data_IF_790007292066
#
_entry.id   IF_790007292066
#
_cell.length_a   1.000
_cell.length_b   1.000
_cell.length_c   1.000
_cell.angle_alpha   90.00
_cell.angle_beta   90.00
_cell.angle_gamma   90.00
#
_symmetry.space_group_name_H-M   'P 1'
#
loop_
_entity.id
_entity.type
_entity.pdbx_description
1 polymer ?
#
# COMPACT_ATOMS: atom_id res chain seq x y z
N UNK A 1 -20.81 10.00 -3.85
CA UNK A 1 -20.47 9.07 -1.91
C UNK A 1 -22.10 8.44 -2.45
N UNK A 2 -22.70 7.71 -2.06
CA UNK A 2 -24.14 7.22 -1.95
C UNK A 2 -24.93 7.26 -0.57
N UNK A 3 -25.17 6.28 -0.07
CA UNK A 3 -26.08 5.73 0.99
C UNK A 3 -25.51 4.58 1.97
N UNK A 4 -24.39 4.02 1.22
CA UNK A 4 -23.92 3.34 1.57
C UNK A 4 -21.99 3.47 1.42
N UNK A 5 -22.15 4.72 1.55
CA UNK A 5 -20.58 5.11 1.49
C UNK A 5 -19.68 4.78 3.09
N UNK A 6 -18.36 4.36 2.89
CA UNK A 6 -17.93 3.67 4.04
C UNK A 6 -17.50 5.26 5.51
N UNK A 7 -18.45 4.81 6.33
CA UNK A 7 -18.37 5.80 7.29
C UNK A 7 -17.32 6.26 7.97
N UNK A 8 -16.41 5.64 8.16
CA UNK A 8 -14.72 5.76 8.34
C UNK A 8 -13.87 6.20 7.32
N UNK A 9 -14.42 6.68 5.87
CA UNK A 9 -13.58 6.89 4.66
C UNK A 9 -12.56 8.07 5.01
N UNK A 10 -12.59 8.81 5.83
CA UNK A 10 -11.87 10.17 6.10
C UNK A 10 -10.87 9.88 7.03
N UNK A 11 -11.33 9.36 7.88
CA UNK A 11 -10.17 9.12 8.97
C UNK A 11 -9.53 8.08 8.67
N UNK A 12 -9.46 6.97 7.57
CA UNK A 12 -9.20 5.95 6.97
C UNK A 12 -8.09 6.28 5.91
N UNK A 13 -8.71 7.37 5.52
CA UNK A 13 -7.54 8.16 4.29
C UNK A 13 -6.62 9.24 5.13
N UNK A 14 -7.05 9.96 6.19
CA UNK A 14 -5.97 10.75 7.20
C UNK A 14 -5.15 9.80 7.32
N UNK A 15 -5.31 8.38 8.12
CA UNK A 15 -3.93 7.40 8.56
C UNK A 15 -3.37 7.12 7.78
N UNK A 16 -3.99 7.05 5.99
CA UNK A 16 -3.51 6.06 4.87
C UNK A 16 -2.32 7.63 4.33
N UNK A 17 -2.51 8.50 4.45
CA UNK A 17 -1.99 9.88 4.30
C UNK A 17 -0.74 10.13 4.95
N UNK A 18 -0.90 9.95 5.88
CA UNK A 18 0.05 9.80 7.31
C UNK A 18 1.28 8.86 6.65
N UNK A 19 1.03 8.19 6.72
CA UNK A 19 1.95 6.99 6.66
C UNK A 19 2.52 6.71 4.96
N UNK A 20 2.20 7.05 4.09
CA UNK A 20 2.09 6.97 3.10
C UNK A 20 3.46 8.11 2.76
N UNK A 21 3.03 9.67 3.46
CA UNK A 21 4.06 10.57 3.48
C UNK A 21 5.33 10.35 4.54
N UNK A 22 5.36 9.61 5.50
CA UNK A 22 6.52 9.14 6.15
C UNK A 22 7.39 8.14 5.27
N UNK A 23 6.75 7.14 5.30
CA UNK A 23 7.29 5.97 4.25
C UNK A 23 8.39 6.63 3.16
N UNK A 24 7.44 7.50 2.34
CA UNK A 24 7.81 7.95 1.05
C UNK A 24 8.80 9.07 1.27
N UNK A 25 8.98 9.80 2.49
CA UNK A 25 9.56 10.98 2.93
C UNK A 25 11.28 9.65 3.41
N UNK A 26 11.59 9.03 4.02
CA UNK A 26 12.21 8.61 4.60
C UNK A 26 12.77 7.51 3.90
N UNK A 27 12.10 6.90 3.05
CA UNK A 27 12.73 5.26 1.97
C UNK A 27 12.62 5.15 0.64
N UNK A 28 13.10 5.25 0.23
CA UNK A 28 13.29 4.40 -1.40
C UNK A 28 12.89 3.01 -1.38
N UNK A 29 11.64 3.02 -2.02
CA UNK A 29 11.66 1.44 -2.58
C UNK A 29 11.38 0.78 -3.72
N UNK A 30 12.45 -0.49 -3.58
CA UNK A 30 12.17 -1.03 -4.54
C UNK A 30 11.78 -2.62 -4.54
N UNK A 31 11.71 -3.31 -5.70
CA UNK A 31 10.91 -4.53 -5.42
C UNK A 31 12.35 -6.02 -5.26
N UNK A 32 11.34 -6.40 -4.67
CA UNK A 32 12.31 -7.70 -3.90
C UNK A 32 12.90 -8.33 -5.32
N UNK A 33 11.85 -8.49 -6.41
CA UNK A 33 12.00 -9.17 -7.25
C UNK A 33 11.45 -9.07 -8.34
N UNK A 34 12.18 -7.74 -9.43
CA UNK A 34 11.38 -7.06 -10.44
C UNK A 34 11.01 -8.02 -11.52
N UNK A 35 10.75 -9.37 -11.70
CA UNK A 35 10.34 -10.19 -12.70
C UNK A 35 9.16 -10.54 -12.13
N UNK A 36 8.90 -11.03 -10.95
CA UNK A 36 7.58 -11.45 -10.20
C UNK A 36 6.62 -10.55 -10.48
N UNK A 37 5.70 -11.05 -11.19
CA UNK A 37 4.38 -9.73 -11.44
C UNK A 37 3.35 -10.19 -9.86
N UNK A 38 2.44 -8.89 -10.21
CA UNK A 38 1.67 -9.02 -8.77
C UNK A 38 0.22 -9.90 -9.31
N UNK A 39 0.45 -10.93 -8.53
CA UNK A 39 -1.33 -11.84 -8.33
C UNK A 39 -2.00 -11.50 -7.92
N UNK A 40 -3.50 -11.47 -7.59
CA UNK A 40 -4.12 -11.60 -6.77
C UNK A 40 -5.06 -12.81 -6.86
N UNK A 41 -5.47 -12.94 -5.27
CA UNK A 41 -6.40 -14.06 -4.84
C UNK A 41 -7.69 -14.02 -5.61
N UNK A 42 -7.94 -15.30 -5.94
CA UNK A 42 -10.07 -15.62 -6.37
C UNK A 42 -11.10 -15.11 -4.91
N UNK A 43 -11.23 -14.11 -4.51
CA UNK A 43 -12.08 -13.70 -3.59
C UNK A 43 -12.94 -12.90 -4.08
N UNK A 44 -13.77 -12.45 -3.15
CA UNK A 44 -14.94 -11.46 -3.54
C UNK A 44 -14.41 -10.00 -3.09
N UNK A 45 -13.39 -10.08 -2.00
CA UNK A 45 -12.49 -8.68 -2.38
C UNK A 45 -11.34 -8.57 -2.56
N UNK A 46 -10.92 -7.66 -2.96
CA UNK A 46 -9.34 -7.41 -3.63
C UNK A 46 -8.36 -7.40 -2.72
N UNK A 47 -7.38 -8.72 -2.98
CA UNK A 47 -6.50 -9.02 -2.06
C UNK A 47 -5.28 -9.23 -3.07
N UNK A 48 -3.82 -8.74 -2.80
CA UNK A 48 -2.71 -9.21 -3.43
C UNK A 48 -2.57 -10.33 -2.95
N UNK A 49 -2.44 -11.42 -3.96
CA UNK A 49 -1.52 -12.57 -3.74
C UNK A 49 -0.35 -12.73 -2.91
N UNK A 50 -0.06 -12.85 -1.76
CA UNK A 50 1.00 -13.42 -0.80
C UNK A 50 1.58 -11.77 -0.47
N UNK A 51 1.17 -10.66 -1.04
CA UNK A 51 1.99 -9.59 -0.43
C UNK A 51 2.43 -8.73 -1.70
N UNK A 52 2.94 -7.34 -1.19
CA UNK A 52 4.01 -6.98 -2.44
C UNK A 52 5.03 -6.98 -1.53
N UNK A 53 6.30 -7.47 -1.97
CA UNK A 53 7.39 -7.85 -1.23
C UNK A 53 8.55 -6.75 -1.62
N UNK A 54 8.99 -5.37 -0.87
CA UNK A 54 9.69 -4.56 -1.48
C UNK A 54 11.65 -4.42 -0.54
N UNK A 55 12.09 -4.03 -1.14
CA UNK A 55 13.20 -3.58 -0.05
C UNK A 55 13.08 -1.99 0.36
N UNK A 56 13.17 -1.54 1.54
CA UNK A 56 13.11 -0.38 1.90
C UNK A 56 14.33 0.43 2.02
N UNK A 57 15.24 1.08 1.21
CA UNK A 57 16.10 1.91 1.39
C UNK A 57 16.36 3.20 2.50
N UNK A 58 16.81 3.62 3.37
CA UNK A 58 16.72 5.05 3.73
C UNK A 58 17.13 5.85 2.81
N UNK A 59 16.64 7.40 2.76
CA UNK A 59 16.70 8.43 1.64
C UNK A 59 18.31 9.17 2.11
N UNK A 60 18.63 8.76 3.56
CA UNK A 60 19.78 9.83 4.19
C UNK A 60 20.87 8.69 4.35
N UNK A 61 20.94 7.65 4.10
CA UNK A 61 21.80 6.81 3.47
C UNK A 61 22.54 7.03 1.97
#
# INVERSE_FOLDING_TARGET
AGPRTCLGKDFAYRQMKIVAALLTVFFRFNLKDPSKEVTYKTMLTLHIDQGLHVRAVHRLL
#
